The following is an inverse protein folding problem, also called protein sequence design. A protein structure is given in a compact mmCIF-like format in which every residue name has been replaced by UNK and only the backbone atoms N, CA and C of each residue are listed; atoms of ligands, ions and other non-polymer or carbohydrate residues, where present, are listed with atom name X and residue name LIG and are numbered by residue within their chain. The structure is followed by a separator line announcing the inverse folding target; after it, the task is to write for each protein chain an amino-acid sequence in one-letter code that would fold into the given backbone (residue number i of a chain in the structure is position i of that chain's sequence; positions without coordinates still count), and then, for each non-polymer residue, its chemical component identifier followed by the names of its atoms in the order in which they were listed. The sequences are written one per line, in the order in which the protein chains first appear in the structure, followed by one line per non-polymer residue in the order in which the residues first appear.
data_IF_647000300298
#
_entry.id   IF_647000300298
#
_cell.length_a   1.000
_cell.length_b   1.000
_cell.length_c   1.000
_cell.angle_alpha   90.00
_cell.angle_beta   90.00
_cell.angle_gamma   90.00
#
_symmetry.space_group_name_H-M   'P 1'
#
loop_
_entity.id
_entity.type
_entity.pdbx_description
1 polymer ?
#
# COMPACT_ATOMS: atom_id res chain seq x y z
N UNK A 1 24.98 19.41 -11.03
CA UNK A 1 24.34 18.21 -11.52
C UNK A 1 23.57 17.47 -10.27
N UNK A 2 22.22 18.61 -10.43
CA UNK A 2 21.27 18.06 -9.20
C UNK A 2 20.26 16.78 -9.23
N UNK A 3 20.51 15.74 -8.37
CA UNK A 3 19.61 14.46 -9.16
C UNK A 3 18.31 14.95 -8.28
N UNK A 4 17.28 15.70 -9.23
CA UNK A 4 15.46 15.30 -8.42
C UNK A 4 15.76 13.53 -8.50
N UNK A 5 16.10 14.16 -7.35
CA UNK A 5 14.66 12.65 -6.83
C UNK A 5 13.13 12.60 -7.40
N UNK A 6 13.44 11.46 -8.15
CA UNK A 6 11.81 11.27 -9.01
C UNK A 6 11.02 10.86 -7.53
N UNK A 7 10.20 11.44 -7.55
CA UNK A 7 9.14 10.41 -6.09
C UNK A 7 8.41 9.68 -7.68
N UNK A 8 9.20 8.78 -7.28
CA UNK A 8 8.46 7.71 -8.32
C UNK A 8 7.15 6.97 -7.82
N UNK A 9 6.07 7.65 -8.94
CA UNK A 9 5.23 7.20 -8.92
C UNK A 9 4.52 5.95 -8.11
N UNK A 10 3.94 5.93 -6.93
CA UNK A 10 3.19 4.81 -6.89
C UNK A 10 3.17 3.87 -7.50
N UNK A 11 3.49 2.46 -8.18
CA UNK A 11 2.68 1.55 -9.52
C UNK A 11 1.85 1.51 -9.10
N UNK A 12 0.94 1.39 -7.62
CA UNK A 12 -0.45 1.10 -7.14
C UNK A 12 -0.49 2.22 -6.24
N UNK A 13 -1.77 3.01 -6.74
CA UNK A 13 -2.58 4.14 -6.17
C UNK A 13 -2.97 3.44 -4.54
N UNK A 14 -2.68 4.37 -3.29
CA UNK A 14 -3.39 3.72 -2.18
C UNK A 14 -4.58 4.14 -2.08
N UNK A 15 -5.50 3.65 -2.86
CA UNK A 15 -7.37 3.53 -2.93
C UNK A 15 -7.38 2.05 -2.82
N UNK A 16 -9.09 2.25 -2.12
CA UNK A 16 -9.63 0.61 -2.60
C UNK A 16 -9.28 -0.25 -4.16
N UNK A 17 -9.81 0.91 -5.50
CA UNK A 17 -9.75 0.83 -6.51
C UNK A 17 -8.17 0.63 -7.26
N UNK A 18 -7.18 1.96 -6.82
CA UNK A 18 -5.97 1.30 -7.12
C UNK A 18 -5.56 0.18 -6.76
N UNK A 19 -5.35 0.01 -5.28
CA UNK A 19 -5.14 -1.43 -5.00
C UNK A 19 -5.92 -2.95 -5.66
N UNK A 20 -7.21 -2.65 -5.41
CA UNK A 20 -8.33 -3.84 -6.51
C UNK A 20 -7.59 -3.71 -7.66
N UNK A 21 -6.76 -2.66 -8.50
CA UNK A 21 -6.54 -2.77 -10.00
C UNK A 21 -5.15 -3.71 -9.78
N UNK A 22 -4.66 -3.81 -9.29
CA UNK A 22 -3.06 -4.62 -8.91
C UNK A 22 -3.08 -5.73 -8.27
N UNK A 23 -4.21 -6.31 -8.44
CA UNK A 23 -4.76 -7.74 -7.49
C UNK A 23 -5.29 -8.50 -8.73
N UNK A 24 -4.85 -9.70 -8.23
CA UNK A 24 -5.33 -10.89 -9.19
C UNK A 24 -6.73 -10.93 -8.75
N UNK A 25 -7.72 -11.56 -9.73
CA UNK A 25 -8.95 -11.94 -9.07
C UNK A 25 -9.52 -12.82 -8.03
N UNK A 26 -8.97 -13.65 -7.74
CA UNK A 26 -9.11 -14.23 -6.30
C UNK A 26 -8.82 -13.53 -5.49
N UNK A 27 -7.34 -12.77 -5.17
CA UNK A 27 -6.98 -11.57 -4.38
C UNK A 27 -7.72 -10.60 -4.11
N UNK A 28 -8.35 -9.57 -5.08
CA UNK A 28 -9.42 -8.59 -5.37
C UNK A 28 -10.50 -9.57 -4.29
N UNK A 29 -11.13 -10.52 -4.95
CA UNK A 29 -12.22 -10.74 -4.11
C UNK A 29 -11.81 -11.19 -2.29
N UNK A 30 -11.10 -11.55 -2.20
CA UNK A 30 -10.73 -11.62 -0.75
C UNK A 30 -9.85 -10.16 0.27
N UNK A 31 -9.81 -9.13 -0.77
CA UNK A 31 -9.41 -7.63 0.24
C UNK A 31 -10.71 -7.22 0.27
N UNK A 32 -12.18 -7.35 -0.31
CA UNK A 32 -13.01 -6.79 -0.85
C UNK A 32 -13.83 -7.47 0.97
N UNK A 33 -13.85 -9.08 0.49
CA UNK A 33 -14.19 -9.81 1.76
C UNK A 33 -13.66 -9.48 3.35
N UNK A 34 -12.46 -9.10 3.42
CA UNK A 34 -11.51 -8.67 4.58
C UNK A 34 -12.12 -7.12 4.73
N UNK A 35 -12.01 -6.08 4.00
CA UNK A 35 -12.16 -5.00 3.61
C UNK A 35 -13.66 -4.77 4.66
N UNK A 36 -14.62 -5.60 3.79
CA UNK A 36 -16.10 -5.28 4.18
C UNK A 36 -16.66 -5.14 5.76
N UNK A 37 -16.55 -6.21 6.16
CA UNK A 37 -16.86 -6.17 7.98
C UNK A 37 -16.18 -5.10 8.76
N UNK A 38 -15.19 -5.04 8.08
CA UNK A 38 -14.35 -4.08 9.16
C UNK A 38 -14.61 -2.76 9.27
N UNK A 39 -14.67 -2.43 10.49
CA UNK A 39 -15.60 -1.06 11.06
C UNK A 39 -14.73 -0.32 11.25
N UNK A 40 -13.74 -0.61 12.07
CA UNK A 40 -12.51 0.22 12.73
C UNK A 40 -11.80 0.76 12.06
N UNK A 41 -12.01 2.23 12.00
CA UNK A 41 -11.18 2.67 11.07
C UNK A 41 -9.13 2.20 10.87
N UNK A 42 -8.96 1.96 12.40
CA UNK A 42 -7.27 1.46 12.51
C UNK A 42 -7.22 0.33 11.78
N UNK A 43 -7.94 -0.88 12.26
CA UNK A 43 -8.06 -2.07 11.82
C UNK A 43 -8.51 -1.91 10.22
N UNK A 44 -9.24 -1.04 9.71
CA UNK A 44 -9.56 -0.73 8.18
C UNK A 44 -8.04 -0.99 7.16
N UNK A 45 -7.51 0.54 7.86
CA UNK A 45 -6.37 1.24 7.82
C UNK A 45 -5.51 -0.19 7.71
N UNK A 46 -4.87 -1.35 8.67
CA UNK A 46 -4.36 -2.33 8.47
C UNK A 46 -4.62 -3.15 7.42
N UNK A 47 -5.56 -3.28 7.20
CA UNK A 47 -6.14 -4.48 6.02
C UNK A 47 -5.85 -3.82 4.82
N UNK A 48 -6.25 -2.00 4.79
CA UNK A 48 -5.75 -1.58 3.20
C UNK A 48 -4.09 -1.45 3.40
N UNK A 49 -3.22 -1.33 4.19
CA UNK A 49 -1.87 -1.19 4.32
C UNK A 49 -1.14 -2.75 3.73
N UNK A 50 -1.99 -4.24 4.31
CA UNK A 50 -1.54 -5.12 3.97
C UNK A 50 -1.46 -5.44 2.99
N UNK A 51 -2.79 -5.04 1.99
CA UNK A 51 -3.19 -5.57 0.76
C UNK A 51 -2.42 -4.41 -0.65
N UNK A 52 -2.19 -3.27 0.03
CA UNK A 52 -1.50 -2.42 -0.56
C UNK A 52 0.02 -3.21 -1.30
N UNK A 53 0.55 -3.18 0.10
CA UNK A 53 2.08 -4.04 0.19
C UNK A 53 1.99 -5.30 -0.59
N UNK A 54 1.00 -5.87 -0.82
CA UNK A 54 0.78 -7.30 -1.67
C UNK A 54 1.04 -6.88 -2.96
N UNK A 55 0.17 -6.00 -3.55
CA UNK A 55 -0.04 -5.31 -4.72
C UNK A 55 1.16 -4.38 -5.16
N UNK A 56 1.52 -3.72 -4.05
CA UNK A 56 3.34 -2.85 -5.13
C UNK A 56 4.20 -4.44 -5.07
N UNK A 57 4.28 -5.48 -3.92
CA UNK A 57 5.50 -6.31 -4.79
C UNK A 57 4.91 -7.15 -5.73
N UNK A 58 3.80 -7.48 -6.16
CA UNK A 58 3.54 -7.90 -7.42
C UNK A 58 3.98 -6.89 -8.37
N UNK A 59 3.08 -5.89 -8.29
CA UNK A 59 3.62 -4.44 -9.41
C UNK A 59 5.57 -4.42 -9.30
N UNK A 60 6.15 -4.81 -8.82
CA UNK A 60 7.44 -4.72 -8.59
C UNK A 60 8.76 -5.63 -9.03
N UNK A 61 7.47 -7.08 -8.92
CA UNK A 61 8.45 -8.38 -9.24
C UNK A 61 10.20 -8.61 -8.49
N UNK A 62 10.86 -8.45 -8.92
CA UNK A 62 12.20 -8.69 -8.70
C UNK A 62 12.32 -8.16 -8.31
N UNK A 63 12.23 -6.50 -9.16
CA UNK A 63 13.14 -5.08 -8.46
C UNK A 63 12.63 -4.68 -7.02
N UNK A 64 13.36 -5.46 -5.80
CA UNK A 64 13.11 -5.30 -4.78
C UNK A 64 14.18 -4.12 -3.92
N UNK A 65 14.79 -3.27 -4.59
CA UNK A 65 15.33 -2.27 -4.03
C UNK A 65 13.88 -1.13 -4.52
N UNK A 66 13.70 -1.04 -5.92
CA UNK A 66 12.53 -0.04 -6.30
C UNK A 66 11.29 -0.43 -4.90
N UNK A 67 11.23 -1.97 -5.01
CA UNK A 67 10.04 -1.31 -4.31
C UNK A 67 10.03 -1.55 -2.63
N UNK A 68 11.02 -1.37 -1.79
CA UNK A 68 11.56 -0.74 -1.02
C UNK A 68 11.85 0.54 -0.82
N UNK A 69 12.18 1.13 -1.81
CA UNK A 69 12.50 3.07 -2.17
C UNK A 69 11.35 3.53 -2.29
N UNK A 70 10.08 2.55 -2.88
CA UNK A 70 8.51 3.13 -2.73
C UNK A 70 7.64 3.05 -1.52
N UNK A 71 7.87 2.53 -1.16
CA UNK A 71 6.97 1.93 -0.41
C UNK A 71 7.92 2.18 1.46
N UNK A 72 8.84 2.68 1.62
CA UNK A 72 9.28 2.84 3.07
C UNK A 72 8.55 4.67 3.26
N UNK A 73 8.66 5.73 2.59
CA UNK A 73 8.24 6.99 3.00
C UNK A 73 6.82 6.98 3.48
N UNK A 74 5.91 5.92 2.61
CA UNK A 74 4.34 5.62 3.06
C UNK A 74 4.27 5.33 4.24
N UNK A 75 4.97 4.12 4.41
CA UNK A 75 5.57 3.14 5.92
C UNK A 75 5.47 4.05 7.44
N UNK A 76 6.13 5.18 6.89
CA UNK A 76 6.75 5.91 7.42
C UNK A 76 6.10 6.92 8.52
N UNK A 77 4.91 7.67 7.47
CA UNK A 77 4.14 8.69 7.73
C UNK A 77 3.05 7.98 8.64
N UNK A 78 2.50 6.63 8.41
CA UNK A 78 1.63 6.07 8.69
C UNK A 78 2.38 5.39 10.20
N UNK A 79 3.43 5.30 10.48
CA UNK A 79 3.73 5.21 11.73
C UNK A 79 3.56 6.48 12.71
N UNK A 80 4.15 7.76 11.86
CA UNK A 80 4.00 8.61 12.81
C UNK A 80 2.62 9.60 13.01
N UNK A 81 1.56 8.93 12.41
CA UNK A 81 0.49 8.94 12.78
C UNK A 81 -0.35 8.18 13.74
N UNK A 82 0.27 6.85 13.86
CA UNK A 82 -0.51 6.13 14.94
C UNK A 82 0.33 6.44 16.16
N UNK A 83 1.66 7.42 16.33
CA UNK A 83 2.11 7.56 17.36
C UNK A 83 1.70 8.74 17.93
N UNK A 84 1.03 9.59 17.30
CA UNK A 84 0.47 10.93 17.79
C UNK A 84 -0.98 10.84 18.39
N UNK A 85 -1.49 9.33 17.94
CA UNK A 85 -3.00 9.18 18.22
C UNK A 85 -3.25 8.65 19.60
N UNK A 86 -2.04 8.50 20.17
CA UNK A 86 -2.07 7.92 21.41
C UNK A 86 -1.71 9.31 22.73
#
# INVERSE_FOLDING_TARGET
MTATAQSGTLRVPRSINGIGQGLTYEERARFHGELGPVEDPADREAVITTWWLRAMSAAYGDDRPGFRAAVAPVLAVSRSRQAAGT
#
